data_IF_358170584523
#
_entry.id   IF_358170584523
#
_cell.length_a   1.000
_cell.length_b   1.000
_cell.length_c   1.000
_cell.angle_alpha   90.00
_cell.angle_beta   90.00
_cell.angle_gamma   90.00
#
_symmetry.space_group_name_H-M   'P 1'
#
loop_
_entity.id
_entity.type
_entity.pdbx_description
1 polymer ?
#
# COMPACT_ATOMS: atom_id res chain seq x y z
N UNK A 1 -3.04 -30.23 15.56
CA UNK A 1 -3.43 -28.81 14.76
C UNK A 1 -1.67 -28.06 14.38
N UNK A 2 -1.67 -28.32 13.41
CA UNK A 2 -0.77 -27.73 12.71
C UNK A 2 -0.38 -26.18 12.56
N UNK A 3 0.73 -25.52 12.88
CA UNK A 3 -0.11 -24.40 13.81
C UNK A 3 1.31 -23.40 13.32
N UNK A 4 1.64 -23.43 11.90
CA UNK A 4 2.42 -22.69 11.59
C UNK A 4 2.05 -21.41 10.42
N UNK A 5 3.12 -20.51 9.74
CA UNK A 5 2.36 -19.60 9.07
C UNK A 5 3.34 -18.41 8.68
N UNK A 6 2.90 -17.24 7.91
CA UNK A 6 3.72 -16.29 7.99
C UNK A 6 2.56 -15.12 9.15
N UNK A 7 3.42 -14.92 10.05
CA UNK A 7 2.94 -13.67 10.82
C UNK A 7 3.48 -12.52 10.58
N UNK A 8 3.11 -11.71 9.71
CA UNK A 8 3.26 -10.17 8.86
C UNK A 8 2.48 -9.38 10.22
N UNK A 9 3.36 -9.44 11.52
CA UNK A 9 3.04 -8.23 12.76
C UNK A 9 3.16 -7.00 12.14
N UNK A 10 4.26 -6.39 11.20
CA UNK A 10 4.17 -5.22 11.15
C UNK A 10 5.53 -4.95 9.44
N UNK A 11 4.82 -5.58 8.80
CA UNK A 11 5.77 -5.59 7.52
C UNK A 11 5.75 -4.50 7.09
N UNK A 12 4.34 -3.38 7.19
CA UNK A 12 4.26 -2.50 6.20
C UNK A 12 4.27 -1.39 7.15
N UNK A 13 4.69 -1.45 8.59
CA UNK A 13 5.02 -0.10 9.50
C UNK A 13 6.21 0.08 9.98
N UNK A 14 6.86 -1.13 9.87
CA UNK A 14 8.31 -1.12 10.53
C UNK A 14 9.10 -2.25 10.21
N UNK A 15 8.75 -2.94 9.16
CA UNK A 15 9.74 -3.61 7.78
C UNK A 15 10.12 -5.47 8.59
N UNK A 16 8.99 -5.46 9.27
CA UNK A 16 9.50 -6.85 9.97
C UNK A 16 8.28 -7.88 9.70
N UNK A 17 9.00 -9.11 9.29
CA UNK A 17 7.82 -10.19 9.07
C UNK A 17 8.86 -11.50 9.30
N UNK A 18 7.92 -12.15 9.96
CA UNK A 18 8.26 -13.80 10.84
C UNK A 18 6.82 -14.92 10.04
N UNK A 19 8.21 -15.83 9.89
CA UNK A 19 7.44 -17.30 9.52
C UNK A 19 7.72 -17.99 10.25
N UNK A 20 6.51 -18.58 11.09
CA UNK A 20 6.29 -20.02 11.73
C UNK A 20 6.33 -21.41 10.98
N UNK A 21 7.26 -22.32 11.22
CA UNK A 21 7.20 -23.31 10.47
C UNK A 21 6.21 -24.20 10.81
N UNK A 22 5.87 -25.87 10.67
CA UNK A 22 4.70 -26.45 11.22
C UNK A 22 4.87 -26.96 12.69
N UNK A 23 6.22 -27.02 13.03
CA UNK A 23 6.36 -27.32 14.10
C UNK A 23 6.12 -25.80 15.51
N UNK A 24 5.58 -24.74 14.85
CA UNK A 24 5.93 -23.78 15.63
C UNK A 24 6.88 -22.93 15.86
N UNK A 25 8.09 -23.53 14.89
CA UNK A 25 9.57 -22.60 15.63
C UNK A 25 9.66 -21.55 14.53
N UNK A 26 10.19 -20.85 14.46
CA UNK A 26 10.87 -19.56 13.45
C UNK A 26 11.37 -20.59 12.35
N UNK A 27 10.60 -19.95 10.77
CA UNK A 27 11.48 -20.65 10.16
C UNK A 27 12.32 -19.39 9.49
N UNK A 28 11.47 -18.39 8.97
CA UNK A 28 12.21 -17.34 8.51
C UNK A 28 11.82 -15.77 9.35
N UNK A 29 13.12 -15.05 9.32
CA UNK A 29 12.69 -13.95 9.73
C UNK A 29 13.00 -12.75 8.84
N UNK A 30 12.67 -11.85 8.19
CA UNK A 30 13.30 -10.85 7.60
C UNK A 30 13.09 -9.43 8.30
N UNK A 31 13.99 -8.62 8.02
CA UNK A 31 13.83 -7.41 8.01
C UNK A 31 14.28 -6.73 6.82
N UNK A 32 13.62 -5.21 6.65
CA UNK A 32 13.55 -4.36 5.34
C UNK A 32 13.91 -3.23 5.73
N UNK A 33 14.41 -2.16 4.72
CA UNK A 33 15.06 -0.90 4.65
C UNK A 33 14.33 0.09 6.04
N UNK A 34 12.31 -0.25 6.39
CA UNK A 34 11.79 0.42 7.13
C UNK A 34 12.22 0.01 8.60
N UNK A 35 13.06 -1.29 8.72
CA UNK A 35 13.40 -1.47 9.98
C UNK A 35 14.32 -0.12 10.79
N UNK A 36 14.41 0.66 11.50
CA UNK A 36 15.47 1.67 11.99
C UNK A 36 16.25 1.34 13.21
N UNK A 37 16.00 -0.16 13.52
CA UNK A 37 16.61 -0.50 14.84
C UNK A 37 17.92 -1.58 14.58
N UNK A 38 18.95 -1.48 14.69
CA UNK A 38 20.31 -2.39 14.53
C UNK A 38 19.68 -4.49 14.92
N UNK A 39 19.84 -4.53 13.85
CA UNK A 39 20.13 -6.40 14.22
C UNK A 39 21.33 -6.91 14.42
N UNK A 40 21.14 -7.61 15.90
CA UNK A 40 22.59 -7.80 16.10
C UNK A 40 23.83 -6.66 15.89
N UNK A 41 24.52 -6.99 14.88
CA UNK A 41 25.62 -5.98 14.82
C UNK A 41 25.51 -5.13 13.42
N UNK A 42 24.71 -5.66 12.77
CA UNK A 42 24.17 -4.85 11.25
C UNK A 42 22.83 -4.01 11.81
N UNK A 43 23.31 -2.87 10.63
CA UNK A 43 22.00 -1.75 10.77
C UNK A 43 21.47 -1.30 9.21
N UNK A 44 20.50 -1.72 8.93
CA UNK A 44 19.74 -1.09 7.52
C UNK A 44 20.99 0.30 7.19
N UNK A 45 21.21 0.57 5.96
CA UNK A 45 22.46 1.53 5.23
C UNK A 45 23.77 1.33 5.22
N UNK A 46 24.25 0.59 6.18
CA UNK A 46 25.54 0.05 6.36
C UNK A 46 26.27 -0.44 4.41
N UNK A 47 26.98 0.46 4.67
CA UNK A 47 28.16 0.04 3.28
C UNK A 47 28.53 -1.09 3.33
N UNK A 48 29.11 -1.47 2.18
CA UNK A 48 29.49 -2.96 2.08
C UNK A 48 31.18 -2.57 2.64
N UNK A 49 31.82 -1.68 3.42
CA UNK A 49 33.17 -1.68 4.13
C UNK A 49 32.55 -2.19 5.45
N UNK A 50 31.81 -0.85 5.64
CA UNK A 50 30.96 -0.89 7.18
C UNK A 50 30.65 -2.14 7.36
N UNK A 51 30.08 -3.25 6.43
CA UNK A 51 29.61 -4.62 6.76
C UNK A 51 30.61 -5.55 6.84
N UNK A 52 31.44 -5.43 5.52
CA UNK A 52 32.53 -6.48 6.16
C UNK A 52 33.37 -6.06 7.34
N UNK A 53 33.82 -4.71 7.75
CA UNK A 53 34.26 -4.65 9.17
C UNK A 53 33.52 -4.98 10.43
N UNK A 54 32.54 -5.03 10.07
CA UNK A 54 31.39 -5.42 11.78
C UNK A 54 31.09 -7.16 11.36
N UNK A 55 31.18 -7.31 9.87
CA UNK A 55 30.91 -8.93 10.01
C UNK A 55 31.50 -9.49 8.95
N UNK A 56 32.73 -9.94 9.27
CA UNK A 56 33.94 -10.61 8.01
C UNK A 56 33.90 -11.58 7.63
N UNK A 57 32.86 -12.76 8.12
CA UNK A 57 32.00 -13.73 8.33
C UNK A 57 31.04 -14.05 7.06
N UNK A 58 30.45 -12.87 6.87
CA UNK A 58 29.54 -12.72 5.77
C UNK A 58 29.81 -12.40 4.18
N UNK A 59 29.85 -14.00 3.77
CA UNK A 59 30.14 -14.03 1.98
C UNK A 59 29.39 -13.04 1.50
N UNK A 60 29.59 -11.96 1.12
CA UNK A 60 29.14 -11.45 0.24
C UNK A 60 29.53 -11.49 -1.37
N UNK A 61 28.82 -11.68 -1.60
CA UNK A 61 28.46 -12.18 -3.66
C UNK A 61 29.31 -10.93 -4.35
N UNK A 62 28.74 -11.30 -5.81
CA UNK A 62 28.76 -10.12 -7.08
C UNK A 62 27.57 -9.69 -7.52
N UNK A 63 27.45 -9.15 -8.16
CA UNK A 63 25.76 -8.06 -8.42
C UNK A 63 25.11 -9.40 -8.98
N UNK A 64 23.23 -9.11 -8.89
CA UNK A 64 22.75 -10.27 -9.23
C UNK A 64 22.86 -9.95 -10.90
N UNK A 65 22.90 -11.08 -11.88
CA UNK A 65 22.88 -10.79 -12.86
C UNK A 65 21.40 -10.15 -13.93
N UNK A 66 20.56 -10.30 -12.80
CA UNK A 66 18.95 -9.88 -13.27
C UNK A 66 18.92 -8.75 -12.38
N UNK A 67 19.35 -7.81 -11.50
CA UNK A 67 19.05 -6.94 -10.63
C UNK A 67 20.22 -6.03 -10.40
N UNK A 68 20.73 -5.46 -11.82
CA UNK A 68 22.11 -4.87 -11.19
C UNK A 68 22.35 -3.85 -9.97
N UNK A 69 23.35 -3.93 -9.84
CA UNK A 69 22.98 -3.14 -8.29
C UNK A 69 22.97 -3.52 -6.96
N UNK A 70 22.11 -5.11 -6.78
CA UNK A 70 21.94 -6.06 -5.53
C UNK A 70 23.02 -6.85 -5.88
N UNK A 71 23.56 -7.12 -4.84
CA UNK A 71 23.73 -8.46 -3.77
C UNK A 71 23.58 -9.12 -2.80
N UNK A 72 24.55 -10.30 -2.79
CA UNK A 72 23.78 -10.69 -1.32
C UNK A 72 24.75 -11.52 -0.74
N UNK A 73 25.15 -10.79 0.81
CA UNK A 73 25.80 -11.97 1.89
C UNK A 73 25.27 -12.47 2.26
N UNK A 74 25.93 -13.83 2.71
CA UNK A 74 25.44 -15.08 3.22
C UNK A 74 26.20 -15.53 3.93
N UNK A 75 25.67 -15.68 5.32
CA UNK A 75 26.32 -16.56 6.26
C UNK A 75 25.76 -18.22 6.68
N UNK A 76 25.94 -19.25 7.30
CA UNK A 76 25.57 -19.84 8.26
C UNK A 76 26.09 -19.92 9.45
N UNK A 77 25.06 -19.77 10.65
CA UNK A 77 24.69 -19.55 11.44
C UNK A 77 25.01 -21.11 12.23
N UNK A 78 25.72 -21.38 13.56
CA UNK A 78 25.64 -22.80 14.24
C UNK A 78 24.47 -23.79 14.51
N UNK A 79 23.47 -22.86 14.31
CA UNK A 79 21.87 -23.46 14.94
C UNK A 79 21.00 -23.71 14.26
N UNK A 80 21.90 -24.20 12.51
CA UNK A 80 21.28 -24.78 11.34
C UNK A 80 20.34 -22.95 10.52
N UNK A 81 21.02 -22.09 10.99
CA UNK A 81 20.13 -20.85 10.26
C UNK A 81 21.04 -20.82 8.98
N UNK A 82 20.16 -19.71 8.19
CA UNK A 82 20.76 -18.99 7.05
C UNK A 82 21.11 -17.57 7.39
N UNK A 83 21.92 -16.54 8.11
CA UNK A 83 21.63 -15.01 7.83
C UNK A 83 22.00 -14.66 6.21
N UNK A 84 20.94 -13.90 5.65
CA UNK A 84 21.35 -13.28 4.26
C UNK A 84 21.23 -11.54 4.70
N UNK A 85 21.56 -10.98 3.65
CA UNK A 85 21.85 -9.52 3.91
C UNK A 85 21.66 -9.61 2.20
N UNK A 86 20.60 -8.40 2.01
CA UNK A 86 20.70 -7.74 0.93
C UNK A 86 21.12 -6.90 0.16
N UNK A 87 22.57 -6.31 -0.23
CA UNK A 87 22.51 -4.48 -0.22
C UNK A 87 21.96 -4.58 -1.70
N UNK A 88 21.61 -2.73 -2.14
CA UNK A 88 21.15 -2.65 -2.55
C UNK A 88 21.77 -1.13 -2.81
N UNK A 89 22.45 -0.56 -3.76
CA UNK A 89 22.83 0.70 -4.38
C UNK A 89 24.54 0.32 -2.83
N UNK A 90 24.87 -1.07 -2.86
CA UNK A 90 26.04 -0.97 -2.18
C UNK A 90 25.85 -0.93 -0.52
N UNK A 91 24.57 -0.18 0.01
CA UNK A 91 24.10 0.15 1.32
C UNK A 91 23.07 -1.12 1.53
N UNK A 92 22.67 -1.91 3.06
CA UNK A 92 22.34 -2.96 3.19
C UNK A 92 20.81 -2.30 3.57
N UNK A 93 20.21 -2.90 3.09
CA UNK A 93 18.30 -2.76 2.58
C UNK A 93 18.20 -3.96 3.02
N UNK A 94 18.17 -5.26 3.41
CA UNK A 94 17.50 -6.29 3.95
C UNK A 94 18.68 -6.98 4.50
N UNK A 95 17.72 -7.77 5.91
CA UNK A 95 18.30 -8.65 6.85
C UNK A 95 17.83 -9.65 6.70
N UNK A 96 18.15 -10.95 7.03
CA UNK A 96 16.71 -12.07 6.63
C UNK A 96 17.20 -13.18 7.52
N UNK A 97 16.83 -14.58 8.20
CA UNK A 97 17.41 -15.54 8.67
C UNK A 97 16.72 -16.48 8.34
N UNK A 98 16.75 -17.41 8.09
CA UNK A 98 16.23 -18.59 7.19
C UNK A 98 16.54 -20.14 8.35
N UNK A 99 15.75 -20.93 8.20
CA UNK A 99 16.31 -22.40 8.58
C UNK A 99 16.06 -22.56 7.44
N UNK A 100 16.52 -23.65 7.21
CA UNK A 100 16.72 -24.30 5.48
C UNK A 100 16.08 -25.33 5.57
N UNK A 101 15.62 -26.10 6.98
CA UNK A 101 14.94 -26.99 7.48
C UNK A 101 13.39 -27.05 7.73
N UNK A 102 12.73 -25.46 7.35
CA UNK A 102 11.89 -25.29 8.53
C UNK A 102 10.83 -25.82 6.85
N UNK A 103 9.77 -26.33 7.22
CA UNK A 103 8.47 -26.49 6.46
C UNK A 103 7.71 -25.67 6.93
N UNK A 104 6.91 -24.71 6.43
CA UNK A 104 6.25 -24.44 6.38
C UNK A 104 4.45 -25.00 5.59
N UNK A 105 3.26 -25.24 6.61
CA UNK A 105 2.25 -25.34 6.07
C UNK A 105 1.87 -24.87 4.42
N UNK A 106 1.21 -25.78 3.91
CA UNK A 106 1.04 -25.19 2.81
C UNK A 106 -0.16 -23.92 3.04
N UNK A 107 -0.08 -23.22 2.89
CA UNK A 107 -1.12 -21.64 2.07
C UNK A 107 -2.52 -22.38 2.40
N UNK A 108 -3.15 -22.56 4.01
CA UNK A 108 -4.50 -23.00 3.61
C UNK A 108 -5.45 -21.58 3.17
N UNK A 109 -6.37 -22.51 2.11
CA UNK A 109 -6.61 -21.11 1.15
C UNK A 109 -7.68 -20.59 2.46
N UNK A 110 -7.59 -19.25 2.08
CA UNK A 110 -8.62 -18.32 3.24
C UNK A 110 -9.96 -19.05 2.85
N UNK A 111 -10.62 -18.81 4.28
CA UNK A 111 -12.18 -19.02 4.12
C UNK A 111 -12.60 -17.75 3.19
N UNK A 112 -13.42 -18.01 2.18
CA UNK A 112 -13.77 -17.17 0.98
C UNK A 112 -15.76 -17.32 1.28
N UNK A 113 -15.80 -15.79 1.82
CA UNK A 113 -17.21 -15.47 2.31
C UNK A 113 -18.27 -15.85 1.04
N UNK A 114 -19.43 -16.04 1.10
CA UNK A 114 -20.57 -16.12 0.23
C UNK A 114 -20.49 -14.63 -0.50
N UNK A 115 -20.41 -14.28 -1.39
CA UNK A 115 -20.53 -13.12 -2.26
C UNK A 115 -22.23 -13.16 -2.98
N UNK A 116 -22.87 -12.67 -1.97
CA UNK A 116 -24.09 -12.62 -2.18
C UNK A 116 -25.10 -11.09 -2.11
N UNK A 117 -23.67 -9.94 -2.30
CA UNK A 117 -24.51 -8.55 -1.99
C UNK A 117 -24.76 -8.29 -3.47
N UNK A 118 -25.32 -6.85 -3.81
CA UNK A 118 -24.74 -6.07 -5.09
C UNK A 118 -23.69 -5.95 -5.19
N UNK A 119 -23.80 -6.02 -6.61
CA UNK A 119 -22.48 -5.32 -7.28
C UNK A 119 -21.75 -3.90 -6.93
N UNK A 120 -20.47 -3.51 -6.38
CA UNK A 120 -20.49 -2.01 -6.15
C UNK A 120 -20.46 -1.96 -4.14
N UNK A 121 -21.85 -2.77 -3.86
CA UNK A 121 -22.80 -2.60 -2.32
C UNK A 121 -21.75 -2.69 -1.20
N UNK A 122 -21.32 -1.67 -0.72
CA UNK A 122 -22.14 -0.54 -0.20
C UNK A 122 -21.93 0.88 -0.76
N UNK A 123 -21.52 0.98 -1.78
CA UNK A 123 -20.99 1.77 -2.77
C UNK A 123 -21.45 1.78 -4.13
N UNK A 124 -21.47 2.97 -4.51
CA UNK A 124 -22.51 3.23 -5.86
C UNK A 124 -21.56 3.04 -6.42
N UNK A 125 -20.29 2.85 -6.80
CA UNK A 125 -19.02 2.79 -7.81
C UNK A 125 -18.60 1.43 -7.44
N UNK A 126 -18.49 0.61 -8.11
CA UNK A 126 -17.67 -1.10 -7.47
C UNK A 126 -16.04 -0.68 -7.67
N UNK A 127 -15.49 -0.05 -8.37
CA UNK A 127 -14.34 0.47 -8.46
C UNK A 127 -13.79 1.16 -7.07
N UNK A 128 -14.50 2.00 -6.88
CA UNK A 128 -14.69 3.07 -5.43
C UNK A 128 -14.49 1.29 -4.16
N UNK A 129 -15.37 0.14 -4.32
CA UNK A 129 -15.33 -1.05 -3.17
C UNK A 129 -13.99 -1.57 -3.81
N UNK A 130 -13.31 -1.91 -5.10
CA UNK A 130 -12.09 -2.05 -4.76
C UNK A 130 -10.79 -1.80 -3.91
N UNK A 131 -11.22 0.09 -4.33
CA UNK A 131 -9.87 0.99 -3.51
C UNK A 131 -10.23 0.71 -1.70
N UNK A 132 -11.57 0.25 -1.65
CA UNK A 132 -11.76 0.01 -0.31
C UNK A 132 -11.23 -1.60 0.60
N UNK A 133 -11.16 -2.16 -0.65
CA UNK A 133 -10.40 -3.96 -0.58
C UNK A 133 -9.42 -3.65 -0.40
N UNK A 134 -8.65 -3.19 -1.01
CA UNK A 134 -6.94 -2.71 -1.23
C UNK A 134 -6.49 -2.37 0.48
N UNK A 135 -7.61 -1.33 0.73
CA UNK A 135 -6.98 -0.54 1.96
C UNK A 135 -7.15 -2.17 3.33
N UNK A 136 -8.21 -2.60 3.22
CA UNK A 136 -8.54 -3.76 3.95
C UNK A 136 -7.74 -4.66 3.84
N UNK A 137 -7.20 -5.42 2.68
CA UNK A 137 -6.02 -6.30 2.17
C UNK A 137 -4.28 -5.58 3.25
N UNK A 138 -4.45 -4.45 2.44
CA UNK A 138 -3.04 -3.57 3.34
C UNK A 138 -3.32 -3.38 5.19
N UNK A 139 -4.28 -3.20 5.75
CA UNK A 139 -4.46 -3.26 6.79
C UNK A 139 -4.60 -4.69 7.60
N UNK A 140 -4.58 -5.52 6.56
CA UNK A 140 -4.42 -7.01 7.37
C UNK A 140 -6.07 -7.84 8.02
N UNK A 141 -7.49 -6.63 7.21
CA UNK A 141 -8.61 -6.91 7.84
C UNK A 141 -9.21 -8.23 7.17
N UNK A 142 -8.89 -8.49 6.06
CA UNK A 142 -9.28 -9.32 5.41
C UNK A 142 -8.17 -10.36 4.20
N UNK A 143 -8.34 -11.68 4.40
CA UNK A 143 -7.32 -12.40 3.66
C UNK A 143 -7.92 -13.10 2.25
N UNK A 144 -7.29 -12.64 1.41
CA UNK A 144 -8.13 -13.43 0.21
C UNK A 144 -6.61 -13.98 -1.01
N UNK A 145 -5.65 -14.43 -0.08
CA UNK A 145 -4.55 -15.37 -0.19
C UNK A 145 -3.93 -14.57 -1.26
N UNK A 146 -3.50 -15.79 -2.44
CA UNK A 146 -3.24 -15.30 -3.74
C UNK A 146 -4.09 -15.24 -5.21
N UNK A 147 -3.97 -14.18 -6.13
CA UNK A 147 -4.61 -13.97 -7.48
C UNK A 147 -4.83 -15.30 -7.70
N UNK A 148 -4.15 -16.37 -8.07
CA UNK A 148 -4.25 -17.64 -8.26
C UNK A 148 -5.04 -18.60 -7.45
N UNK A 149 -5.04 -18.34 -5.73
CA UNK A 149 -5.55 -18.95 -5.23
C UNK A 149 -7.49 -18.58 -5.00
N UNK A 150 -7.67 -17.24 -5.13
CA UNK A 150 -8.78 -16.61 -5.43
C UNK A 150 -9.66 -17.40 -6.36
N UNK A 151 -8.64 -17.22 -7.81
CA UNK A 151 -9.36 -17.15 -9.35
C UNK A 151 -9.51 -18.54 -9.24
N UNK A 152 -8.87 -19.74 -9.01
CA UNK A 152 -9.11 -21.29 -8.49
C UNK A 152 -10.39 -20.98 -7.49
N UNK A 153 -10.66 -20.83 -6.69
CA UNK A 153 -11.97 -20.83 -6.04
C UNK A 153 -12.94 -20.20 -6.38
N UNK A 154 -12.92 -19.14 -7.11
CA UNK A 154 -13.98 -18.75 -8.03
C UNK A 154 -14.15 -19.32 -9.60
N UNK A 155 -13.33 -20.15 -10.15
CA UNK A 155 -13.68 -20.99 -11.24
C UNK A 155 -14.07 -21.99 -10.88
N UNK A 156 -13.77 -22.60 -9.52
CA UNK A 156 -13.42 -23.38 -9.41
C UNK A 156 -12.79 -25.08 -10.41
N UNK A 157 -11.84 -24.33 -10.90
CA UNK A 157 -10.12 -24.56 -11.86
C UNK A 157 -9.30 -24.55 -11.13
N UNK A 158 -8.28 -24.92 -11.25
CA UNK A 158 -6.77 -24.34 -11.62
C UNK A 158 -6.72 -23.33 -12.82
N UNK A 159 -6.00 -22.14 -12.31
CA UNK A 159 -5.77 -21.04 -13.29
C UNK A 159 -4.48 -21.05 -13.42
N UNK A 160 -3.76 -20.77 -14.72
CA UNK A 160 -2.57 -20.44 -15.38
C UNK A 160 -2.65 -18.80 -15.76
N UNK A 161 -2.01 -18.41 -14.47
CA UNK A 161 -2.30 -17.18 -14.46
C UNK A 161 -0.93 -16.23 -15.56
N UNK A 162 -0.11 -17.10 -16.26
CA UNK A 162 0.90 -16.66 -17.24
C UNK A 162 0.18 -16.80 -18.52
N UNK A 163 -0.90 -17.78 -19.30
CA UNK A 163 -1.91 -17.76 -19.90
C UNK A 163 -2.95 -17.27 -19.53
N UNK A 164 -3.76 -16.95 -19.03
CA UNK A 164 -5.39 -16.48 -18.25
C UNK A 164 -5.07 -14.95 -17.35
N UNK A 165 -4.01 -14.38 -17.18
CA UNK A 165 -3.68 -13.23 -16.09
C UNK A 165 -3.45 -11.84 -17.11
N UNK A 166 -3.19 -11.81 -18.03
CA UNK A 166 -3.11 -10.82 -19.24
C UNK A 166 -4.36 -10.19 -19.42
N UNK A 167 -5.53 -10.52 -19.27
CA UNK A 167 -6.68 -9.61 -19.34
C UNK A 167 -7.91 -9.84 -17.93
N UNK A 168 -8.91 -9.23 -17.49
CA UNK A 168 -9.76 -9.04 -16.36
C UNK A 168 -10.34 -11.00 -16.25
N UNK A 169 -10.12 -11.60 -15.17
CA UNK A 169 -10.93 -12.49 -14.91
C UNK A 169 -12.25 -12.22 -14.32
N UNK A 170 -13.46 -12.72 -14.88
CA UNK A 170 -14.56 -11.88 -14.96
C UNK A 170 -15.34 -12.26 -13.73
N UNK A 171 -15.06 -13.78 -13.01
CA UNK A 171 -15.41 -14.45 -11.96
C UNK A 171 -15.16 -13.79 -10.49
N UNK A 172 -13.54 -13.13 -10.73
CA UNK A 172 -13.31 -12.32 -9.60
C UNK A 172 -13.51 -11.51 -9.45
N UNK A 173 -13.60 -10.79 -10.29
CA UNK A 173 -14.44 -9.22 -10.96
C UNK A 173 -15.54 -9.38 -9.61
N UNK A 174 -16.11 -10.49 -10.10
CA UNK A 174 -17.76 -10.07 -10.04
C UNK A 174 -17.73 -10.22 -8.32
N UNK A 175 -16.40 -11.77 -7.58
CA UNK A 175 -16.75 -12.00 -6.48
C UNK A 175 -16.32 -10.75 -5.56
N UNK A 176 -15.20 -10.40 -6.04
CA UNK A 176 -14.72 -8.85 -5.49
C UNK A 176 -15.88 -7.62 -5.56
N UNK A 177 -16.27 -6.90 -6.28
CA UNK A 177 -17.93 -6.26 -6.10
C UNK A 177 -18.45 -6.87 -5.67
N UNK A 178 -19.20 -7.96 -5.30
CA UNK A 178 -19.57 -8.56 -3.91
C UNK A 178 -19.56 -9.08 -2.92
N UNK A 179 -17.83 -8.64 -2.46
CA UNK A 179 -17.37 -9.21 -1.30
C UNK A 179 -18.26 -8.47 0.00
N UNK A 180 -18.59 -9.33 1.34
CA UNK A 180 -19.73 -8.60 2.50
C UNK A 180 -18.78 -7.66 3.18
N UNK A 181 -19.06 -6.41 2.84
CA UNK A 181 -18.19 -5.54 3.68
C UNK A 181 -19.35 -5.37 4.88
N UNK A 182 -19.05 -5.51 5.98
CA UNK A 182 -19.94 -5.70 7.46
C UNK A 182 -19.45 -4.01 8.06
N UNK A 183 -20.17 -3.80 9.26
CA UNK A 183 -19.58 -2.35 9.46
C UNK A 183 -18.50 -2.29 10.13
N UNK A 184 -18.32 -3.31 10.66
CA UNK A 184 -17.25 -3.56 11.77
C UNK A 184 -15.58 -3.44 10.89
N UNK A 185 -15.50 -3.85 8.82
CA UNK A 185 -14.97 -4.11 8.00
C UNK A 185 -14.75 -2.36 7.65
N UNK A 186 -15.89 -1.99 7.71
CA UNK A 186 -16.23 -0.23 7.01
C UNK A 186 -15.63 0.32 7.74
N UNK A 187 -15.66 -0.03 9.25
CA UNK A 187 -14.76 1.07 10.19
C UNK A 187 -13.53 0.66 10.92
N UNK A 188 -12.66 -0.36 10.53
CA UNK A 188 -11.48 -0.41 9.99
C UNK A 188 -10.94 0.46 9.48
N UNK A 189 -11.14 0.68 7.94
CA UNK A 189 -10.77 1.32 7.39
C UNK A 189 -10.14 2.97 7.88
N UNK A 190 -8.72 2.62 7.98
CA UNK A 190 -8.40 4.51 8.28
C UNK A 190 -7.60 5.17 7.33
N UNK A 191 -7.01 3.96 5.83
CA UNK A 191 -6.28 5.00 5.03
C UNK A 191 -6.68 4.57 3.71
N UNK A 192 -7.17 5.00 2.30
CA UNK A 192 -7.33 4.82 1.10
C UNK A 192 -6.84 5.64 0.08
N UNK A 193 -6.02 4.97 -0.48
CA UNK A 193 -5.50 5.14 -1.53
C UNK A 193 -6.02 4.87 -3.12
N UNK A 194 -6.21 5.69 -4.32
CA UNK A 194 -5.94 5.85 -5.18
C UNK A 194 -5.32 5.61 -6.12
N UNK A 195 -4.39 4.68 -6.64
CA UNK A 195 -3.42 4.50 -7.16
C UNK A 195 -3.29 3.15 -8.04
N UNK A 196 -3.06 3.09 -8.84
CA UNK A 196 -2.70 1.97 -10.20
C UNK A 196 -1.98 0.44 -9.34
N UNK A 197 -1.56 1.19 -8.33
CA UNK A 197 -0.70 -0.13 -7.56
C UNK A 197 -1.59 -0.64 -6.66
N UNK A 198 -3.05 -0.43 -6.28
CA UNK A 198 -3.24 -0.81 -5.06
C UNK A 198 -3.79 -2.91 -5.10
N UNK A 199 -3.32 -2.77 -4.04
CA UNK A 199 -3.65 -4.43 -3.73
C UNK A 199 -4.73 -5.55 -4.10
N UNK A 200 -5.57 -5.13 -4.48
CA UNK A 200 -6.75 -5.79 -4.66
C UNK A 200 -6.93 -5.86 -6.22
N UNK A 201 -5.98 -4.79 -6.95
CA UNK A 201 -6.64 -5.08 -8.67
C UNK A 201 -5.80 -6.47 -9.07
N UNK A 202 -4.53 -7.09 -9.05
CA UNK A 202 -4.29 -8.18 -9.24
C UNK A 202 -5.12 -9.31 -9.11
N UNK A 203 -6.00 -9.51 -8.35
CA UNK A 203 -6.64 -10.40 -8.14
C UNK A 203 -8.25 -10.56 -9.29
N UNK A 204 -8.28 -8.99 -9.72
CA UNK A 204 -9.37 -9.35 -11.03
C UNK A 204 -8.49 -9.43 -12.29
N UNK A 205 -6.66 -9.06 -12.80
CA UNK A 205 -6.24 -8.74 -13.62
C UNK A 205 -4.95 -8.71 -12.93
N UNK A 206 -3.95 -9.79 -13.20
CA UNK A 206 -2.88 -10.17 -12.87
C UNK A 206 -1.90 -9.28 -13.15
N UNK A 207 -1.82 -9.22 -14.38
CA UNK A 207 -0.72 -8.44 -15.21
C UNK A 207 -0.96 -7.21 -15.53
N UNK A 208 -2.58 -6.39 -14.60
CA UNK A 208 -2.45 -5.33 -15.16
C UNK A 208 -1.30 -4.01 -15.25
N UNK A 209 -0.93 -3.52 -15.75
CA UNK A 209 0.53 -2.36 -15.52
C UNK A 209 -0.41 -0.99 -14.62
N UNK A 210 -1.69 -0.78 -14.59
CA UNK A 210 -2.06 0.61 -13.95
C UNK A 210 -1.84 2.04 -14.78
N UNK A 211 -2.32 1.39 -15.76
CA UNK A 211 -2.24 2.72 -16.64
C UNK A 211 -3.40 3.49 -17.61
N UNK A 212 -4.06 2.35 -17.45
CA UNK A 212 -5.72 2.44 -18.32
C UNK A 212 -6.76 2.42 -16.80
N UNK A 213 -7.66 3.78 -17.50
CA UNK A 213 -8.96 3.64 -16.57
C UNK A 213 -10.07 2.54 -16.66
N UNK A 214 -10.08 1.39 -16.47
CA UNK A 214 -10.73 0.42 -16.74
C UNK A 214 -11.62 0.42 -15.13
N UNK A 215 -10.04 1.07 -13.74
CA UNK A 215 -10.33 0.66 -12.30
C UNK A 215 -10.73 2.04 -11.74
N UNK A 216 -10.80 3.09 -12.86
CA UNK A 216 -11.07 4.56 -12.51
C UNK A 216 -12.47 4.39 -11.28
N UNK A 217 -12.33 5.24 -10.44
CA UNK A 217 -13.64 5.55 -9.53
C UNK A 217 -14.46 6.64 -10.22
N UNK A 218 -15.63 6.83 -10.46
CA UNK A 218 -15.89 7.93 -11.01
C UNK A 218 -17.43 8.52 -9.66
N UNK A 219 -17.64 7.67 -8.85
CA UNK A 219 -18.17 8.32 -7.67
C UNK A 219 -18.10 8.10 -5.99
N UNK A 220 -17.71 8.88 -5.08
CA UNK A 220 -17.45 8.84 -3.87
C UNK A 220 -18.14 8.44 -2.96
N UNK A 221 -19.64 8.14 -3.48
CA UNK A 221 -20.79 8.02 -2.64
C UNK A 221 -20.91 6.51 -1.73
N UNK A 222 -21.02 6.48 -0.48
CA UNK A 222 -21.00 5.29 0.58
C UNK A 222 -19.67 5.77 1.37
N UNK A 223 -18.55 6.62 0.90
CA UNK A 223 -17.35 6.88 1.58
C UNK A 223 -17.07 7.42 3.42
N UNK A 224 -18.60 7.85 3.11
CA UNK A 224 -19.00 8.17 5.12
C UNK A 224 -19.11 7.35 5.68
N UNK A 225 -19.42 5.99 5.09
CA UNK A 225 -19.68 4.43 5.54
C UNK A 225 -18.37 3.86 6.84
N UNK A 226 -16.77 4.59 5.87
CA UNK A 226 -15.62 4.50 6.25
C UNK A 226 -15.38 5.39 7.30
N UNK A 227 -15.97 5.69 8.18
CA UNK A 227 -16.30 6.23 9.61
C UNK A 227 -15.01 7.05 10.51
N UNK A 228 -13.20 5.78 10.26
CA UNK A 228 -12.71 5.90 11.25
C UNK A 228 -11.43 6.38 9.71
N UNK A 229 -11.64 6.59 9.05
CA UNK A 229 -10.77 7.53 7.89
C UNK A 229 -9.89 8.54 8.41
N UNK A 230 -8.79 8.64 8.29
CA UNK A 230 -7.89 9.25 8.67
C UNK A 230 -7.28 9.97 8.00
N UNK A 231 -6.85 9.00 6.55
CA UNK A 231 -5.82 9.28 5.38
C UNK A 231 -6.71 8.97 4.30
N UNK A 232 -6.76 10.07 3.09
CA UNK A 232 -7.34 9.99 1.87
C UNK A 232 -6.17 10.74 1.24
N UNK A 233 -5.41 9.58 0.18
CA UNK A 233 -4.37 9.91 -0.77
C UNK A 233 -4.98 9.54 -2.36
N UNK A 234 -5.34 10.60 -3.33
CA UNK A 234 -5.70 10.06 -4.40
C UNK A 234 -4.20 10.35 -5.48
N UNK A 235 -3.70 9.48 -6.14
CA UNK A 235 -2.47 9.77 -7.01
C UNK A 235 -3.09 9.61 -8.19
N UNK A 236 -3.87 8.65 -8.72
CA UNK A 236 -4.76 8.76 -9.59
C UNK A 236 -6.24 7.67 -9.60
N UNK A 237 -6.42 7.30 -10.71
CA UNK A 237 -7.82 6.52 -10.80
C UNK A 237 -9.10 7.02 -10.61
N UNK A 238 -9.00 8.35 -10.10
CA UNK A 238 -10.62 9.30 -9.58
C UNK A 238 -9.37 10.56 -10.37
N UNK A 239 -10.70 11.12 -11.02
CA UNK A 239 -10.30 12.37 -12.06
C UNK A 239 -10.43 13.69 -10.92
N UNK A 240 -10.87 13.85 -10.28
CA UNK A 240 -11.11 15.12 -9.44
C UNK A 240 -11.63 14.79 -8.13
N UNK A 241 -11.49 14.85 -7.27
CA UNK A 241 -11.87 14.69 -5.57
C UNK A 241 -13.14 15.71 -5.25
N UNK A 242 -14.50 15.95 -4.85
CA UNK A 242 -15.45 16.53 -4.12
C UNK A 242 -14.77 16.40 -3.12
N UNK A 243 -14.59 17.54 -2.12
CA UNK A 243 -13.89 17.71 -1.19
C UNK A 243 -15.57 17.48 0.04
N UNK A 244 -16.08 17.83 -0.60
CA UNK A 244 -17.80 17.90 0.11
C UNK A 244 -18.11 16.64 0.30
N UNK A 245 -17.57 15.42 -0.30
CA UNK A 245 -18.01 13.90 -0.11
C UNK A 245 -17.30 13.65 0.92
N UNK A 246 -15.91 13.91 1.15
CA UNK A 246 -15.12 13.75 3.00
C UNK A 246 -15.72 14.40 3.91
N UNK A 247 -16.80 15.09 4.13
CA UNK A 247 -17.08 15.63 5.04
C UNK A 247 -17.66 15.27 6.35
N UNK A 248 -18.13 13.82 6.07
CA UNK A 248 -18.48 12.73 6.92
C UNK A 248 -17.55 12.30 7.68
N UNK A 249 -16.44 12.23 6.99
CA UNK A 249 -15.21 11.55 7.55
C UNK A 249 -14.26 12.82 8.43
N UNK A 250 -14.98 12.58 9.84
CA UNK A 250 -14.63 13.41 10.61
C UNK A 250 -13.65 13.54 11.45
N UNK A 251 -12.69 12.01 11.03
CA UNK A 251 -11.21 12.05 11.55
C UNK A 251 -10.29 11.87 10.27
N UNK A 252 -10.73 13.00 9.44
CA UNK A 252 -10.09 12.58 8.15
C UNK A 252 -8.71 13.73 8.94
N UNK A 253 -7.15 13.61 8.63
CA UNK A 253 -6.46 13.96 9.50
C UNK A 253 -5.33 14.85 7.87
N UNK A 254 -5.12 13.84 6.72
CA UNK A 254 -4.77 13.87 5.95
C UNK A 254 -5.19 13.78 5.00
N UNK A 255 -5.41 14.86 3.97
CA UNK A 255 -5.49 14.77 2.29
C UNK A 255 -4.49 15.07 1.09
N UNK A 256 -4.13 14.19 0.28
CA UNK A 256 -3.22 14.15 -0.54
C UNK A 256 -3.69 13.90 -2.07
N UNK A 257 -3.59 14.85 -2.80
CA UNK A 257 -4.30 14.70 -4.10
C UNK A 257 -3.35 15.05 -5.31
N UNK A 258 -2.63 14.03 -6.35
CA UNK A 258 -2.43 14.61 -7.15
C UNK A 258 -3.35 14.29 -8.73
N UNK A 259 -4.19 14.35 -7.82
CA UNK A 259 -5.67 14.05 -9.07
C UNK A 259 -6.27 15.62 -9.26
N UNK A 260 -7.65 16.10 -9.27
CA UNK A 260 -8.36 17.21 -9.30
C UNK A 260 -8.83 17.46 -7.84
N UNK A 261 -8.85 18.59 -7.43
CA UNK A 261 -9.84 19.05 -5.97
C UNK A 261 -10.93 19.64 -6.49
N UNK A 262 -12.12 19.60 -6.17
CA UNK A 262 -13.37 20.56 -6.49
C UNK A 262 -13.57 20.52 -5.35
N UNK A 263 -14.83 21.56 -5.29
CA UNK A 263 -15.05 22.14 -4.21
C UNK A 263 -13.96 22.69 -2.98
N UNK A 264 -12.73 23.38 -3.37
CA UNK A 264 -12.19 23.51 -2.01
C UNK A 264 -12.05 24.36 -0.70
N UNK A 265 -13.08 25.08 -0.69
CA UNK A 265 -14.01 25.53 0.43
C UNK A 265 -14.38 24.74 1.54
N UNK A 266 -14.44 23.53 1.22
CA UNK A 266 -15.11 22.63 1.52
C UNK A 266 -13.91 22.22 2.99
N UNK A 267 -12.86 22.18 2.69
CA UNK A 267 -11.17 22.03 3.22
C UNK A 267 -11.58 22.61 5.10
N UNK A 268 -12.40 23.59 4.77
CA UNK A 268 -12.55 24.31 5.81
C UNK A 268 -13.27 23.92 7.08
N UNK A 269 -14.32 23.27 6.46
CA UNK A 269 -15.19 22.15 7.35
C UNK A 269 -14.62 20.83 7.62
N UNK A 270 -13.49 20.68 7.36
CA UNK A 270 -13.03 19.65 8.34
C UNK A 270 -12.54 19.69 9.33
N UNK A 271 -12.97 19.26 10.56
CA UNK A 271 -12.54 19.57 11.64
C UNK A 271 -11.03 18.51 12.29
N UNK A 272 -10.47 17.95 11.90
CA UNK A 272 -9.73 17.10 11.80
C UNK A 272 -8.72 17.50 11.09
N UNK A 273 -8.64 17.91 10.06
CA UNK A 273 -7.38 18.17 9.26
C UNK A 273 -6.21 18.90 9.61
N UNK A 274 -5.07 18.13 9.30
CA UNK A 274 -3.51 18.26 9.50
C UNK A 274 -2.66 18.49 8.67
N UNK A 275 -3.15 18.21 7.77
CA UNK A 275 -2.40 18.42 6.87
C UNK A 275 -3.17 18.37 5.45
N UNK A 276 -2.62 19.18 4.19
CA UNK A 276 -3.13 18.95 3.09
C UNK A 276 -2.12 19.17 2.27
N UNK A 277 -2.02 18.32 1.16
CA UNK A 277 -1.00 18.38 0.10
C UNK A 277 -2.01 18.18 -1.31
N UNK A 278 -1.60 19.12 -2.13
CA UNK A 278 -1.93 19.86 -3.54
C UNK A 278 -1.10 19.25 -4.88
N UNK A 279 -0.94 18.54 -5.53
CA UNK A 279 0.30 18.57 -6.60
C UNK A 279 -0.84 18.37 -8.54
N UNK A 280 -0.75 19.78 -8.38
CA UNK A 280 -1.91 20.65 -9.37
C UNK A 280 -1.73 21.78 -9.66
N UNK A 281 -1.36 22.12 -11.24
CA UNK A 281 -0.66 23.24 -11.79
C UNK A 281 -1.75 24.35 -11.85
N UNK A 282 -3.53 24.39 -11.74
CA UNK A 282 -4.72 25.34 -11.55
C UNK A 282 -4.06 25.78 -10.84
N UNK A 283 -4.18 24.92 -9.51
CA UNK A 283 -4.54 25.11 -8.17
C UNK A 283 -3.24 25.90 -7.61
N UNK A 284 -1.69 25.67 -7.90
CA UNK A 284 -1.01 26.08 -8.10
C UNK A 284 -0.75 27.82 -8.43
N UNK A 285 -1.18 27.56 -9.41
CA UNK A 285 -1.57 29.38 -10.09
C UNK A 285 -2.09 30.04 -9.21
N UNK A 286 -3.25 29.71 -8.83
CA UNK A 286 -4.27 30.49 -7.86
C UNK A 286 -3.66 30.56 -6.70
N UNK A 287 -3.06 29.70 -5.91
CA UNK A 287 -2.30 29.63 -4.85
C UNK A 287 -1.22 31.04 -4.67
N UNK A 288 -0.43 30.82 -5.92
CA UNK A 288 0.86 31.73 -6.02
C UNK A 288 0.50 33.04 -6.30
N UNK A 289 -0.93 33.22 -6.69
CA UNK A 289 -1.99 34.44 -7.34
C UNK A 289 -2.22 35.27 -6.27
N UNK A 290 -2.25 36.37 -5.75
CA UNK A 290 -2.27 36.94 -4.24
C UNK A 290 -4.27 37.59 -4.72
N UNK A 291 -4.80 37.26 -4.18
CA UNK A 291 -6.41 37.95 -3.84
C UNK A 291 -7.39 36.93 -4.67
N UNK A 292 -6.25 35.46 -4.82
CA UNK A 292 -7.28 34.38 -5.60
C UNK A 292 -8.57 33.83 -4.46
N UNK A 293 -9.82 33.10 -4.43
CA UNK A 293 -10.34 32.19 -3.68
C UNK A 293 -9.45 30.81 -2.71
N UNK A 294 -8.77 29.96 -3.47
CA UNK A 294 -7.75 29.09 -3.21
C UNK A 294 -6.75 29.93 -2.10
N UNK A 295 -6.00 30.52 -2.92
CA UNK A 295 -5.05 31.70 -2.02
C UNK A 295 -5.52 32.11 -0.24
N UNK A 296 -7.07 32.27 -0.22
CA UNK A 296 -7.63 32.69 1.17
C UNK A 296 -7.78 31.09 1.82
N UNK A 297 -8.41 30.54 0.89
CA UNK A 297 -9.05 29.03 1.88
C UNK A 297 -7.51 28.62 2.36
N UNK A 298 -6.42 28.15 1.63
CA UNK A 298 -5.34 27.53 2.03
C UNK A 298 -4.28 28.66 3.04
N UNK A 299 -4.20 29.96 3.22
CA UNK A 299 -3.53 30.68 4.41
C UNK A 299 -5.18 30.72 5.40
N UNK A 300 -6.09 30.36 5.41
CA UNK A 300 -6.88 30.17 6.68
C UNK A 300 -6.86 28.80 7.27
N UNK A 301 -6.30 27.79 6.10
CA UNK A 301 -5.85 26.33 6.49
C UNK A 301 -4.66 26.67 7.72
N UNK A 302 -3.77 27.46 6.89
CA UNK A 302 -2.31 27.59 7.61
C UNK A 302 -2.63 28.16 8.83
N UNK A 303 -3.96 29.55 9.13
CA UNK A 303 -3.90 29.79 10.51
C UNK A 303 -4.30 29.40 11.42
N UNK A 304 -4.64 28.08 10.91
CA UNK A 304 -5.36 27.36 11.94
C UNK A 304 -4.39 25.91 11.89
N UNK A 305 -3.45 26.07 11.75
CA UNK A 305 -2.55 25.03 12.40
C UNK A 305 -1.79 23.95 11.01
N UNK A 306 -2.73 23.88 10.41
CA UNK A 306 -2.72 23.10 9.23
C UNK A 306 -1.62 23.11 8.20
N UNK A 307 -1.00 22.10 7.91
CA UNK A 307 0.12 22.10 7.06
C UNK A 307 -0.58 22.08 5.80
N UNK A 308 -0.02 23.28 5.09
CA UNK A 308 -0.14 23.34 3.61
C UNK A 308 0.77 22.81 2.54
N UNK A 309 0.44 22.14 1.54
CA UNK A 309 1.57 22.04 0.43
C UNK A 309 1.03 22.03 -0.65
N UNK A 310 1.02 22.84 -1.56
CA UNK A 310 0.54 22.94 -2.77
C UNK A 310 1.76 23.31 -3.86
N UNK A 311 2.27 22.30 -4.88
CA UNK A 311 2.82 22.50 -5.79
C UNK A 311 2.23 22.01 -7.25
N UNK A 312 2.86 21.99 -8.51
CA UNK A 312 2.40 21.54 -9.78
C UNK A 312 3.28 20.77 -10.15
N UNK A 313 2.21 19.95 -11.11
CA UNK A 313 2.61 18.44 -11.60
C UNK A 313 3.65 18.76 -12.84
N UNK A 314 3.71 19.44 -13.68
CA UNK A 314 4.43 19.98 -14.98
C UNK A 314 5.82 20.00 -14.70
N UNK A 315 6.74 19.08 -15.01
CA UNK A 315 8.16 19.73 -14.89
C UNK A 315 8.85 21.26 -15.66
N UNK A 316 9.24 22.09 -14.94
CA UNK A 316 9.60 22.95 -15.03
C UNK A 316 11.18 23.57 -14.48
N UNK A 317 12.03 24.40 -15.33
CA UNK A 317 13.01 24.06 -15.04
C UNK A 317 13.41 26.34 -14.90
N UNK A 318 13.76 26.72 -13.73
CA UNK A 318 14.15 26.19 -12.47
C UNK A 318 12.77 25.49 -11.72
N UNK A 319 12.56 24.21 -10.83
CA UNK A 319 11.69 24.36 -10.24
C UNK A 319 11.34 25.37 -9.25
N UNK A 320 10.15 26.41 -9.31
CA UNK A 320 9.77 26.98 -8.12
C UNK A 320 9.23 26.77 -7.05
N UNK A 321 9.43 27.13 -5.79
CA UNK A 321 8.86 26.67 -4.19
C UNK A 321 7.83 26.32 -4.38
N UNK A 322 7.56 25.20 -3.61
CA UNK A 322 6.01 24.91 -2.91
C UNK A 322 5.45 26.01 -2.65
N UNK A 323 3.96 26.38 -2.07
CA UNK A 323 3.21 26.98 -1.65
C UNK A 323 3.18 26.25 -0.53
N UNK A 324 3.94 26.64 0.74
CA UNK A 324 3.64 25.55 2.60
C UNK A 324 3.69 27.19 3.17
#
# INVERSE_FOLDING_TARGET
MEGGGKIDLLENSHGFVVWIDRNGLIGMLDYDHRFRHPVGEITMGMTIEQLRAAMPSLEIGDDDPLMRGVRMGVRQLPEGYTQRVRLTLEAVNEIGFSNPAAQYPEPTEPSYPVAVGMAGAPFTDPNLKLVVLSSLLDAKQIDLGTPAQLATHVLGRAVDLEDEGYEIIPAAQDYLERYPLTNELLAAVQEIEFDGGGTAYPFVWYFWDGEDDVFDVKDLSGIELCRNLNRFSAISMIESVDVRSLLSCQRLEYLRLSTGIDHIEALLDLPALKEVRVLDDGIYDEVTTAGTSARRIFDTLKDRGVCVWVHWVSATEPTPPAFE
#
